data_IF_367442963069
#
_entry.id   IF_367442963069
#
_cell.length_a   1.000
_cell.length_b   1.000
_cell.length_c   1.000
_cell.angle_alpha   90.00
_cell.angle_beta   90.00
_cell.angle_gamma   90.00
#
_symmetry.space_group_name_H-M   'P 1'
#
loop_
_entity.id
_entity.type
_entity.pdbx_description
1 polymer ?
#
# COMPACT_ATOMS: atom_id res chain seq x y z
N UNK A 1 -4.25 81.15 -18.13
CA UNK A 1 -5.30 82.38 -17.72
C UNK A 1 -6.75 81.66 -18.03
N UNK A 2 -7.29 80.89 -17.08
CA UNK A 2 -8.35 80.17 -17.23
C UNK A 2 -9.81 80.49 -16.35
N UNK A 3 -11.10 80.45 -17.03
CA UNK A 3 -11.80 80.49 -16.20
C UNK A 3 -12.11 81.12 -14.91
N UNK A 4 -11.18 81.14 -14.36
CA UNK A 4 -11.41 81.71 -12.36
C UNK A 4 -11.18 83.56 -12.75
N UNK A 5 -10.36 83.82 -13.85
CA UNK A 5 -10.45 85.10 -14.00
C UNK A 5 -11.74 85.63 -14.41
N UNK A 6 -12.39 85.20 -15.56
CA UNK A 6 -13.46 85.25 -15.93
C UNK A 6 -15.50 85.07 -15.23
N UNK A 7 -14.98 84.09 -14.19
CA UNK A 7 -16.42 84.18 -13.49
C UNK A 7 -16.39 85.40 -12.32
N UNK A 8 -15.11 85.71 -11.18
CA UNK A 8 -15.24 86.77 -10.70
C UNK A 8 -15.01 88.00 -11.57
N UNK A 9 -14.40 88.23 -12.45
CA UNK A 9 -14.25 89.45 -13.46
C UNK A 9 -15.82 89.46 -13.80
N UNK A 10 -16.57 88.57 -14.19
CA UNK A 10 -18.11 88.51 -14.95
C UNK A 10 -18.83 88.86 -13.99
N UNK A 11 -18.92 88.28 -12.82
CA UNK A 11 -19.42 88.82 -11.54
C UNK A 11 -19.88 90.06 -11.00
N UNK A 12 -18.56 90.58 -11.11
CA UNK A 12 -18.37 92.12 -10.46
C UNK A 12 -18.72 92.90 -11.44
N UNK A 13 -18.48 92.40 -12.90
CA UNK A 13 -18.79 93.35 -14.19
C UNK A 13 -20.29 93.26 -13.90
N UNK A 14 -20.75 92.36 -13.72
CA UNK A 14 -22.60 92.25 -14.02
C UNK A 14 -22.84 93.06 -12.45
N UNK A 15 -22.70 93.39 -11.38
CA UNK A 15 -23.44 94.28 -10.45
C UNK A 15 -22.56 95.52 -10.17
N UNK A 16 -22.04 95.98 -11.17
CA UNK A 16 -20.85 97.11 -11.27
C UNK A 16 -21.28 98.09 -12.16
N UNK A 17 -21.48 97.75 -13.26
CA UNK A 17 -21.93 98.49 -14.23
C UNK A 17 -23.34 98.84 -14.54
N UNK A 18 -24.41 98.33 -13.90
CA UNK A 18 -25.86 98.91 -13.63
C UNK A 18 -25.60 100.26 -12.42
N UNK A 19 -24.56 100.00 -11.47
CA UNK A 19 -24.95 100.54 -9.98
C UNK A 19 -24.15 102.19 -11.16
N UNK A 20 -23.09 102.22 -11.49
CA UNK A 20 -22.11 102.76 -12.00
C UNK A 20 -23.50 104.25 -13.05
N UNK A 21 -24.14 103.46 -14.21
CA UNK A 21 -25.49 103.70 -15.01
C UNK A 21 -26.52 104.40 -14.33
N UNK A 22 -26.75 103.73 -13.20
CA UNK A 22 -27.81 104.22 -12.18
C UNK A 22 -27.39 105.21 -11.52
N UNK A 23 -26.09 105.60 -10.70
CA UNK A 23 -25.30 106.89 -10.39
C UNK A 23 -25.04 108.05 -11.51
N UNK A 24 -24.76 107.64 -12.58
CA UNK A 24 -24.30 108.54 -13.99
C UNK A 24 -25.65 109.06 -14.20
N UNK A 25 -26.69 108.39 -14.22
CA UNK A 25 -28.36 109.06 -14.89
C UNK A 25 -28.65 109.87 -13.62
N UNK A 26 -28.95 109.31 -12.36
CA UNK A 26 -29.17 110.49 -10.86
C UNK A 26 -28.84 111.54 -11.15
N UNK A 27 -27.24 111.73 -10.92
CA UNK A 27 -26.76 113.11 -11.25
C UNK A 27 -26.84 113.76 -12.48
N UNK A 28 -27.00 113.09 -13.80
CA UNK A 28 -27.65 114.02 -14.87
C UNK A 28 -28.83 114.47 -14.89
N UNK A 29 -30.38 113.48 -14.03
CA UNK A 29 -31.28 113.99 -13.80
C UNK A 29 -31.48 115.49 -12.79
N UNK A 30 -30.64 115.46 -11.46
CA UNK A 30 -30.14 116.82 -10.85
C UNK A 30 -29.51 117.56 -11.36
N UNK A 31 -28.77 117.40 -12.69
CA UNK A 31 -28.11 118.78 -13.04
C UNK A 31 -29.20 119.31 -13.91
N UNK A 32 -29.91 118.97 -14.31
CA UNK A 32 -31.11 119.21 -15.53
C UNK A 32 -32.24 119.30 -14.95
N UNK A 33 -32.73 118.77 -13.74
CA UNK A 33 -33.75 120.03 -12.67
C UNK A 33 -32.80 121.26 -12.40
N UNK A 34 -31.86 121.26 -11.85
CA UNK A 34 -31.30 122.49 -11.25
C UNK A 34 -31.23 123.52 -12.28
N UNK A 35 -30.82 122.69 -13.91
CA UNK A 35 -30.62 123.76 -15.05
C UNK A 35 -32.09 124.59 -14.98
N UNK A 36 -32.88 123.77 -15.06
CA UNK A 36 -34.45 124.77 -15.38
C UNK A 36 -34.72 125.21 -14.22
N UNK A 37 -34.09 125.32 -13.01
CA UNK A 37 -34.45 126.10 -11.60
C UNK A 37 -33.54 127.68 -12.26
N UNK A 38 -32.59 127.88 -12.91
CA UNK A 38 -32.01 128.68 -13.07
C UNK A 38 -31.75 129.38 -13.84
N UNK A 39 -33.01 129.37 -15.45
CA UNK A 39 -33.20 130.09 -16.27
C UNK A 39 -34.64 131.54 -15.74
N UNK A 40 -34.51 131.68 -14.33
CA UNK A 40 -35.49 132.56 -13.90
C UNK A 40 -34.74 133.74 -13.24
N UNK A 41 -32.90 133.29 -13.23
CA UNK A 41 -32.22 134.61 -12.51
C UNK A 41 -31.55 135.16 -13.68
N UNK A 42 -31.02 135.88 -13.45
CA UNK A 42 -29.87 137.19 -14.12
C UNK A 42 -28.72 136.44 -14.76
N UNK A 43 -28.47 136.77 -15.83
CA UNK A 43 -27.69 136.00 -16.98
C UNK A 43 -26.11 135.78 -16.34
N UNK A 44 -25.28 136.43 -15.31
CA UNK A 44 -24.15 136.65 -15.10
C UNK A 44 -24.08 135.77 -13.61
N UNK A 45 -24.85 135.83 -12.66
CA UNK A 45 -24.51 134.72 -11.34
C UNK A 45 -24.97 133.54 -11.60
N UNK A 46 -26.02 133.32 -12.48
CA UNK A 46 -26.33 131.90 -13.00
C UNK A 46 -25.12 130.89 -13.39
N UNK A 47 -24.54 131.53 -14.09
CA UNK A 47 -23.55 130.54 -15.40
C UNK A 47 -22.06 130.46 -14.24
N UNK A 48 -21.85 131.40 -13.05
CA UNK A 48 -21.23 131.25 -12.38
C UNK A 48 -21.76 130.02 -11.11
N UNK A 49 -22.96 129.20 -10.73
CA UNK A 49 -23.51 128.86 -10.11
C UNK A 49 -23.50 127.46 -10.82
N UNK A 50 -24.28 127.32 -12.02
CA UNK A 50 -23.98 125.93 -12.60
C UNK A 50 -22.72 125.77 -12.72
N UNK A 51 -21.60 126.15 -13.03
CA UNK A 51 -20.29 126.08 -13.29
C UNK A 51 -19.84 125.25 -11.83
N UNK A 52 -20.23 125.53 -10.08
CA UNK A 52 -19.60 125.50 -9.89
C UNK A 52 -20.48 123.93 -8.92
N UNK A 53 -21.83 123.99 -9.19
CA UNK A 53 -22.65 123.30 -9.37
C UNK A 53 -22.14 121.67 -9.77
N UNK A 54 -22.12 121.81 -11.68
CA UNK A 54 -21.19 121.06 -12.29
C UNK A 54 -19.86 120.64 -11.99
N UNK A 55 -19.33 121.12 -11.01
CA UNK A 55 -17.89 120.90 -9.98
C UNK A 55 -18.45 119.81 -9.10
N UNK A 56 -19.39 120.06 -8.21
CA UNK A 56 -19.90 120.11 -7.12
C UNK A 56 -20.21 118.17 -7.47
N UNK A 57 -21.26 118.13 -8.29
CA UNK A 57 -21.79 117.11 -8.89
C UNK A 57 -20.93 115.91 -9.72
N UNK A 58 -19.63 116.61 -10.18
CA UNK A 58 -18.79 115.37 -10.74
C UNK A 58 -18.22 115.12 -9.49
N UNK A 59 -17.68 115.97 -8.76
CA UNK A 59 -16.64 115.45 -7.66
C UNK A 59 -17.21 114.21 -6.88
N UNK A 60 -18.88 114.49 -6.80
CA UNK A 60 -19.42 113.54 -5.70
C UNK A 60 -19.87 112.51 -6.93
N UNK A 61 -19.81 112.21 -8.29
CA UNK A 61 -20.16 111.20 -9.45
C UNK A 61 -18.83 110.25 -9.05
N UNK A 62 -17.60 111.27 -8.93
CA UNK A 62 -16.26 111.00 -8.98
C UNK A 62 -16.00 109.90 -8.10
N UNK A 63 -16.43 110.24 -6.81
CA UNK A 63 -16.14 109.81 -5.63
C UNK A 63 -16.85 108.58 -5.24
N UNK A 64 -18.22 108.84 -5.45
CA UNK A 64 -18.91 107.44 -5.72
C UNK A 64 -18.66 106.55 -6.87
N UNK A 65 -18.15 106.27 -7.73
CA UNK A 65 -17.63 105.47 -8.62
C UNK A 65 -15.91 104.69 -8.27
N UNK A 66 -15.23 105.89 -7.56
CA UNK A 66 -14.31 105.30 -6.85
C UNK A 66 -14.72 104.52 -5.50
N UNK A 67 -15.40 104.52 -4.59
CA UNK A 67 -16.26 103.80 -3.98
C UNK A 67 -16.64 102.50 -4.23
N UNK A 68 -17.33 102.62 -5.36
CA UNK A 68 -17.74 101.38 -5.92
C UNK A 68 -16.64 100.39 -6.54
N UNK A 69 -15.71 100.77 -7.47
CA UNK A 69 -14.55 100.22 -7.63
C UNK A 69 -13.61 99.64 -6.49
N UNK A 70 -13.32 100.62 -5.57
CA UNK A 70 -13.13 99.92 -4.33
C UNK A 70 -13.41 98.64 -3.83
N UNK A 71 -14.97 98.61 -3.22
CA UNK A 71 -15.92 97.46 -2.62
C UNK A 71 -15.75 96.53 -3.38
N UNK A 72 -16.32 96.88 -4.60
CA UNK A 72 -16.17 95.55 -5.87
C UNK A 72 -14.70 94.84 -6.05
N UNK A 73 -14.20 95.60 -5.97
CA UNK A 73 -12.76 94.84 -6.05
C UNK A 73 -12.10 94.34 -4.72
N UNK A 74 -12.03 94.82 -3.70
CA UNK A 74 -12.06 94.32 -2.34
C UNK A 74 -12.95 92.68 -2.15
N UNK A 75 -14.53 93.14 -2.45
CA UNK A 75 -14.89 91.69 -2.83
C UNK A 75 -14.53 90.99 -3.76
N UNK A 76 -14.01 91.08 -4.88
CA UNK A 76 -13.21 90.22 -5.59
C UNK A 76 -12.08 89.48 -5.34
N UNK A 77 -11.15 90.50 -4.57
CA UNK A 77 -10.26 90.08 -3.68
C UNK A 77 -10.31 89.40 -2.76
N UNK A 78 -11.29 89.24 -2.25
CA UNK A 78 -11.80 88.34 -0.45
C UNK A 78 -12.41 86.93 -1.37
N UNK A 79 -13.54 86.59 -2.54
CA UNK A 79 -13.78 85.72 -2.91
C UNK A 79 -12.60 85.06 -3.44
N UNK A 80 -11.74 85.63 -4.62
CA UNK A 80 -10.81 85.15 -5.07
C UNK A 80 -9.31 84.43 -3.86
N UNK A 81 -9.32 84.98 -3.14
CA UNK A 81 -8.43 83.83 -1.72
C UNK A 81 -9.36 83.44 -1.54
N UNK A 82 -10.54 83.36 -0.65
CA UNK A 82 -11.50 82.82 0.22
C UNK A 82 -11.80 81.73 -0.18
N UNK A 83 -12.25 81.30 -1.38
CA UNK A 83 -13.17 80.43 -2.30
C UNK A 83 -12.21 79.95 -3.14
N UNK A 84 -11.58 80.84 -4.17
CA UNK A 84 -11.64 80.17 -5.49
C UNK A 84 -10.07 79.52 -5.46
N UNK A 85 -8.80 80.11 -4.59
CA UNK A 85 -7.64 79.66 -4.35
C UNK A 85 -7.46 78.60 -3.53
N UNK A 86 -8.20 78.43 -2.44
CA UNK A 86 -8.28 76.66 -1.83
C UNK A 86 -8.90 75.86 -2.97
N UNK A 87 -9.77 76.34 -3.77
CA UNK A 87 -10.64 75.16 -4.27
C UNK A 87 -9.98 74.51 -5.66
N UNK A 88 -9.15 75.38 -5.97
CA UNK A 88 -8.17 75.16 -7.12
C UNK A 88 -7.07 74.64 -6.41
N UNK A 89 -6.64 74.20 -5.33
CA UNK A 89 -5.70 74.17 -4.86
C UNK A 89 -5.89 72.36 -4.65
N UNK A 90 -7.15 72.01 -4.49
CA UNK A 90 -7.81 71.05 -3.88
C UNK A 90 -7.95 70.40 -5.12
N UNK A 91 -8.63 70.73 -6.24
CA UNK A 91 -8.29 69.89 -7.76
C UNK A 91 -7.10 69.62 -8.09
N UNK A 92 -6.70 70.47 -8.14
CA UNK A 92 -4.93 70.30 -8.15
C UNK A 92 -4.23 68.79 -7.58
N UNK A 93 -4.66 68.84 -6.44
CA UNK A 93 -4.28 67.79 -5.57
C UNK A 93 -4.90 66.45 -6.01
N UNK A 94 -6.24 66.96 -6.62
CA UNK A 94 -6.99 65.71 -6.45
C UNK A 94 -6.99 65.12 -7.93
N UNK A 95 -6.29 65.87 -8.88
CA UNK A 95 -5.95 65.71 -10.17
C UNK A 95 -4.63 64.92 -10.01
N UNK A 96 -3.73 65.02 -9.32
CA UNK A 96 -2.21 64.77 -8.90
C UNK A 96 -2.39 63.82 -8.44
N UNK A 97 -3.06 63.30 -7.92
CA UNK A 97 -3.83 61.73 -6.53
C UNK A 97 -4.14 60.64 -8.53
N UNK A 98 -5.35 61.43 -8.71
CA UNK A 98 -6.16 60.43 -9.56
C UNK A 98 -4.92 60.12 -10.88
N UNK A 99 -4.28 61.22 -11.48
CA UNK A 99 -2.88 61.01 -12.18
C UNK A 99 -2.08 59.62 -11.64
N UNK A 100 -1.29 59.89 -10.67
CA UNK A 100 -0.81 59.18 -9.84
C UNK A 100 -1.70 57.74 -9.79
N UNK A 101 -2.36 57.31 -8.92
CA UNK A 101 -3.53 56.33 -9.11
C UNK A 101 -3.35 55.91 -10.84
N UNK A 102 -3.94 56.12 -11.82
CA UNK A 102 -3.72 55.92 -12.83
C UNK A 102 -2.44 55.36 -13.41
N UNK A 103 -1.53 55.81 -13.47
CA UNK A 103 -0.11 55.89 -13.95
C UNK A 103 0.48 54.11 -13.25
N UNK A 104 -0.15 53.51 -11.94
CA UNK A 104 -0.08 52.22 -11.28
C UNK A 104 1.25 52.19 -10.55
N UNK A 105 1.90 53.33 -9.93
CA UNK A 105 2.49 53.97 -9.35
C UNK A 105 2.51 54.93 -8.34
N UNK A 106 0.96 54.78 -8.26
CA UNK A 106 -0.22 55.38 -7.14
C UNK A 106 0.79 55.74 -5.54
N UNK A 107 0.99 56.42 -5.16
CA UNK A 107 1.39 56.69 -3.92
C UNK A 107 -0.01 56.87 -3.37
N UNK A 108 -1.09 56.43 -2.22
CA UNK A 108 -1.55 56.65 -1.52
C UNK A 108 -1.35 56.83 -0.43
N UNK A 109 -0.41 57.86 -0.10
CA UNK A 109 0.29 58.08 1.09
C UNK A 109 0.00 59.60 1.05
N UNK A 110 -0.31 60.23 -0.35
CA UNK A 110 -1.28 61.80 -0.27
C UNK A 110 -2.46 61.77 0.73
N UNK A 111 -2.13 63.13 1.26
CA UNK A 111 -3.77 63.13 2.34
C UNK A 111 -4.13 64.71 2.07
N UNK A 112 -5.20 65.09 1.76
CA UNK A 112 -5.96 66.26 1.61
C UNK A 112 -6.15 66.92 3.21
N UNK A 113 -5.62 68.25 3.17
CA UNK A 113 -5.83 68.99 3.89
C UNK A 113 -7.33 69.25 5.18
N UNK A 114 -7.31 68.73 6.27
CA UNK A 114 -8.92 68.54 6.95
C UNK A 114 -8.64 69.28 7.84
N UNK A 115 -7.79 70.46 8.02
CA UNK A 115 -8.10 71.84 9.25
C UNK A 115 -8.93 72.54 9.01
N UNK A 116 -9.44 72.68 7.78
CA UNK A 116 -10.83 73.59 7.02
C UNK A 116 -12.35 73.19 7.72
N UNK A 117 -13.07 74.06 8.55
CA UNK A 117 -14.06 73.25 8.85
C UNK A 117 -15.90 74.11 7.86
N UNK A 118 -15.30 73.78 6.52
CA UNK A 118 -16.29 73.66 5.33
C UNK A 118 -16.71 72.88 4.40
N UNK A 119 -17.15 73.14 3.92
CA UNK A 119 -17.40 72.36 2.76
C UNK A 119 -16.45 71.14 1.79
N UNK A 120 -15.07 72.52 1.92
CA UNK A 120 -13.82 71.59 1.39
C UNK A 120 -13.31 70.80 2.20
N UNK A 121 -13.04 71.50 3.38
CA UNK A 121 -12.47 70.25 4.47
C UNK A 121 -13.64 68.99 4.84
N UNK A 122 -14.78 69.29 4.76
CA UNK A 122 -15.98 67.81 4.60
C UNK A 122 -15.31 66.70 3.43
N UNK A 123 -15.52 67.28 2.27
CA UNK A 123 -14.60 66.93 1.02
C UNK A 123 -13.85 65.93 1.06
N UNK A 124 -12.82 66.90 1.78
CA UNK A 124 -11.01 66.24 1.89
C UNK A 124 -11.31 65.13 2.82
N UNK A 125 -12.07 65.34 4.02
CA UNK A 125 -12.06 63.83 5.12
C UNK A 125 -12.18 62.88 4.30
N UNK A 126 -14.04 62.98 3.22
CA UNK A 126 -14.28 61.71 2.55
C UNK A 126 -13.41 60.97 1.58
N UNK A 127 -12.46 61.69 1.01
CA UNK A 127 -11.91 62.01 0.37
C UNK A 127 -10.41 60.95 0.96
N UNK A 128 -10.29 61.67 2.06
CA UNK A 128 -8.97 60.40 2.94
C UNK A 128 -9.25 59.38 3.38
N UNK A 129 -10.91 59.14 3.56
CA UNK A 129 -11.65 57.66 4.09
C UNK A 129 -11.54 56.34 2.95
N UNK A 130 -12.10 57.43 2.19
CA UNK A 130 -11.31 56.43 1.00
C UNK A 130 -10.26 56.13 0.17
N UNK A 131 -9.27 56.80 0.60
CA UNK A 131 -8.08 56.48 0.39
C UNK A 131 -7.59 55.82 1.44
N UNK A 132 -8.50 55.36 2.41
CA UNK A 132 -7.45 54.65 3.35
C UNK A 132 -7.95 53.30 3.23
N UNK A 133 -9.63 53.10 2.71
CA UNK A 133 -9.91 51.56 2.35
C UNK A 133 -9.34 51.29 0.92
N UNK A 134 -8.93 51.87 -0.12
CA UNK A 134 -8.34 51.40 -1.21
C UNK A 134 -6.63 51.03 -0.62
N UNK A 135 -6.43 52.07 0.16
CA UNK A 135 -4.74 51.22 0.96
C UNK A 135 -5.04 49.98 1.57
N UNK A 136 -5.97 49.85 2.32
CA UNK A 136 -6.18 48.29 3.15
C UNK A 136 -6.71 47.01 1.78
N UNK A 137 -7.54 47.40 0.63
CA UNK A 137 -7.97 47.01 -0.51
C UNK A 137 -6.76 46.14 -0.70
N UNK A 138 -5.23 47.20 -1.26
CA UNK A 138 -4.40 46.70 -2.06
C UNK A 138 -3.73 46.13 -0.86
N UNK A 139 -3.71 46.37 0.04
CA UNK A 139 -2.54 45.43 1.41
C UNK A 139 -3.42 43.95 1.42
N UNK A 140 -4.53 44.04 1.56
CA UNK A 140 -5.17 42.58 1.44
C UNK A 140 -4.87 41.96 0.17
N UNK A 141 -5.15 42.73 -1.01
CA UNK A 141 -4.59 42.08 -2.19
C UNK A 141 -3.14 41.00 -2.46
N UNK A 142 -2.19 42.11 -1.89
CA UNK A 142 -0.66 42.08 -1.56
C UNK A 142 -0.48 40.84 -1.13
N UNK A 143 -1.23 40.69 -0.18
CA UNK A 143 -1.21 39.80 1.37
C UNK A 143 -1.54 38.27 0.34
N UNK A 144 -2.68 38.27 -0.11
CA UNK A 144 -3.33 37.45 -0.76
C UNK A 144 -2.59 36.17 -2.11
N UNK A 145 -2.09 37.93 -2.58
CA UNK A 145 -1.13 37.43 -4.01
C UNK A 145 0.23 36.68 -3.32
N UNK A 146 0.57 37.22 -2.00
CA UNK A 146 1.61 36.62 -1.81
C UNK A 146 1.26 34.79 -1.31
N UNK A 147 0.06 34.58 -0.30
CA UNK A 147 -0.33 33.62 0.03
C UNK A 147 -0.58 32.62 -1.30
N UNK A 148 -1.25 33.21 -2.20
CA UNK A 148 -1.18 31.93 -3.52
C UNK A 148 -0.07 31.87 -3.94
N UNK A 149 1.13 32.93 -3.96
CA UNK A 149 2.39 32.30 -4.60
C UNK A 149 2.90 31.51 -3.59
N UNK A 150 3.30 31.67 -2.49
CA UNK A 150 3.69 30.49 -1.48
C UNK A 150 3.07 29.27 -1.39
N UNK A 151 1.58 29.13 -1.30
CA UNK A 151 0.85 27.62 -1.58
C UNK A 151 1.32 27.87 -3.13
N UNK A 152 1.16 28.15 -4.24
CA UNK A 152 2.15 27.55 -5.42
C UNK A 152 3.30 26.95 -5.36
N UNK A 153 4.25 27.40 -4.63
CA UNK A 153 5.39 26.83 -4.83
C UNK A 153 5.34 25.45 -3.19
N UNK A 154 4.75 25.28 -2.49
CA UNK A 154 4.11 24.16 -1.73
C UNK A 154 3.58 23.70 -2.72
N UNK A 155 2.79 23.03 -3.68
CA UNK A 155 1.99 21.92 -4.22
C UNK A 155 3.42 21.82 -5.44
N UNK A 156 4.43 22.70 -6.01
CA UNK A 156 5.30 22.46 -6.77
C UNK A 156 6.30 21.48 -6.06
N UNK A 157 6.38 22.06 -4.78
CA UNK A 157 7.59 20.80 -3.94
C UNK A 157 6.58 19.46 -3.80
N UNK A 158 5.66 19.41 -3.03
CA UNK A 158 4.72 18.47 -3.43
C UNK A 158 4.51 17.28 -4.16
N UNK A 159 4.64 18.04 -6.06
CA UNK A 159 4.76 17.57 -6.40
C UNK A 159 6.20 16.88 -7.08
N UNK A 160 6.98 17.41 -6.90
CA UNK A 160 8.45 17.22 -6.87
C UNK A 160 8.45 15.47 -6.17
N UNK A 161 8.22 16.26 -4.71
CA UNK A 161 8.19 14.64 -3.73
C UNK A 161 6.98 13.58 -4.55
N UNK A 162 5.96 13.98 -4.96
CA UNK A 162 5.42 12.78 -5.31
C UNK A 162 5.92 12.33 -6.96
N UNK A 163 6.51 12.63 -7.25
CA UNK A 163 7.02 12.41 -8.62
C UNK A 163 8.90 11.19 -8.36
N UNK A 164 9.14 11.49 -7.15
CA UNK A 164 10.54 11.12 -6.49
C UNK A 164 9.96 9.44 -6.15
N UNK A 165 8.33 9.63 -5.16
CA UNK A 165 7.99 8.55 -4.27
C UNK A 165 7.12 7.59 -5.88
N UNK A 166 6.76 8.03 -7.13
CA UNK A 166 6.43 7.73 -7.62
C UNK A 166 7.24 6.77 -8.68
N UNK A 167 8.99 6.79 -8.81
CA UNK A 167 10.00 6.53 -9.39
C UNK A 167 10.46 5.59 -8.21
N UNK A 168 10.40 5.54 -6.70
CA UNK A 168 10.18 4.66 -6.42
C UNK A 168 9.91 3.18 -6.42
N UNK A 169 8.36 3.24 -5.93
CA UNK A 169 6.81 2.62 -5.90
C UNK A 169 7.12 2.09 -7.55
N UNK A 170 7.71 2.55 -8.55
CA UNK A 170 7.85 1.81 -9.60
C UNK A 170 9.33 0.83 -9.35
N UNK A 171 10.17 0.90 -9.10
CA UNK A 171 11.07 0.02 -8.39
C UNK A 171 10.70 -0.95 -8.01
N UNK A 172 10.10 -0.91 -7.12
CA UNK A 172 9.40 -1.39 -6.13
C UNK A 172 8.04 -2.71 -7.09
N UNK A 173 7.53 -1.94 -7.60
CA UNK A 173 6.60 -2.59 -8.90
C UNK A 173 7.56 -3.59 -9.63
N UNK A 174 8.44 -3.36 -9.70
CA UNK A 174 9.25 -3.91 -10.82
C UNK A 174 10.38 -5.05 -9.96
N UNK A 175 10.59 -5.24 -9.27
CA UNK A 175 11.50 -5.93 -8.35
C UNK A 175 9.98 -7.29 -8.01
N UNK A 176 9.22 -6.75 -7.46
CA UNK A 176 7.83 -7.50 -6.87
C UNK A 176 7.35 -8.41 -8.53
N UNK A 177 7.79 -7.74 -9.51
CA UNK A 177 7.19 -8.55 -11.00
C UNK A 177 8.53 -9.48 -11.05
N UNK A 178 9.79 -9.25 -10.78
CA UNK A 178 10.70 -10.64 -10.71
C UNK A 178 10.30 -11.33 -9.65
N UNK A 179 10.22 -11.30 -8.03
CA UNK A 179 9.70 -12.24 -6.94
C UNK A 179 8.25 -13.15 -7.52
N UNK A 180 7.32 -12.99 -8.16
CA UNK A 180 6.35 -13.24 -8.99
C UNK A 180 6.69 -14.20 -10.00
N UNK A 181 8.35 -14.27 -10.46
CA UNK A 181 8.59 -14.85 -11.94
C UNK A 181 9.16 -15.97 -10.93
N UNK A 182 10.05 -15.78 -10.35
CA UNK A 182 10.68 -16.65 -9.17
C UNK A 182 9.60 -16.95 -8.18
N UNK A 183 8.54 -17.06 -7.93
CA UNK A 183 7.14 -17.63 -6.66
C UNK A 183 6.74 -18.27 -7.91
N UNK A 184 6.29 -17.73 -9.32
CA UNK A 184 5.78 -19.37 -10.23
C UNK A 184 6.51 -20.28 -10.27
N UNK A 185 8.10 -20.33 -11.02
CA UNK A 185 9.11 -21.57 -10.76
C UNK A 185 9.41 -22.33 -9.83
N UNK A 186 9.55 -21.37 -8.62
CA UNK A 186 9.20 -22.50 -7.28
C UNK A 186 8.22 -22.90 -7.17
N UNK A 187 6.59 -22.86 -7.46
CA UNK A 187 5.53 -23.27 -7.29
C UNK A 187 5.61 -24.55 -8.47
N UNK A 188 6.40 -24.45 -9.34
CA UNK A 188 6.08 -25.29 -10.72
C UNK A 188 6.58 -26.41 -10.11
N UNK A 189 8.06 -26.15 -9.58
CA UNK A 189 9.19 -27.09 -9.12
C UNK A 189 8.86 -28.07 -7.70
N UNK A 190 7.66 -26.96 -6.65
CA UNK A 190 6.79 -27.76 -5.93
C UNK A 190 6.00 -29.00 -6.06
N UNK A 191 5.37 -28.64 -7.20
CA UNK A 191 4.34 -29.06 -8.08
C UNK A 191 4.88 -30.55 -8.41
N UNK A 192 5.88 -30.68 -9.54
CA UNK A 192 6.88 -31.59 -9.98
C UNK A 192 7.31 -32.38 -9.14
N UNK A 193 7.86 -31.80 -7.91
CA UNK A 193 8.41 -33.08 -6.72
C UNK A 193 7.84 -33.79 -5.87
N UNK A 194 6.19 -32.70 -6.08
CA UNK A 194 4.94 -33.69 -5.33
C UNK A 194 4.35 -34.72 -6.04
N UNK A 195 4.32 -34.63 -7.52
CA UNK A 195 4.32 -35.87 -8.32
C UNK A 195 5.15 -36.35 -8.70
N UNK A 196 6.11 -36.56 -8.60
CA UNK A 196 7.33 -37.39 -8.84
C UNK A 196 7.18 -38.43 -7.27
N UNK A 197 6.79 -37.92 -5.75
CA UNK A 197 7.03 -38.60 -4.85
C UNK A 197 5.62 -39.21 -4.57
N UNK A 198 4.38 -38.95 -5.20
CA UNK A 198 2.94 -39.79 -5.25
C UNK A 198 3.54 -40.79 -6.39
N UNK A 199 4.18 -40.59 -7.59
CA UNK A 199 4.51 -41.45 -8.21
C UNK A 199 5.13 -42.76 -7.70
N UNK A 200 6.76 -42.36 -7.04
CA UNK A 200 7.26 -43.33 -6.20
C UNK A 200 6.79 -43.97 -4.98
N UNK A 201 5.77 -43.13 -4.07
CA UNK A 201 4.83 -44.02 -3.54
C UNK A 201 3.94 -44.81 -3.52
N UNK A 202 3.60 -44.71 -4.84
CA UNK A 202 2.78 -45.78 -5.58
C UNK A 202 3.34 -47.01 -6.02
N UNK A 203 4.89 -46.63 -6.13
CA UNK A 203 5.88 -47.62 -6.85
C UNK A 203 6.03 -48.68 -6.06
N UNK A 204 6.02 -47.80 -4.35
CA UNK A 204 6.55 -48.55 -3.10
C UNK A 204 5.52 -49.36 -2.86
N UNK A 205 4.49 -48.87 -2.52
CA UNK A 205 3.03 -49.80 -2.77
C UNK A 205 3.24 -51.33 -3.28
N UNK A 206 2.88 -51.11 -4.72
CA UNK A 206 3.20 -51.68 -5.31
C UNK A 206 4.12 -52.69 -5.10
N UNK A 207 5.49 -52.63 -4.86
CA UNK A 207 6.65 -53.57 -4.11
C UNK A 207 6.01 -53.88 -3.26
N UNK A 208 5.60 -53.73 -2.27
CA UNK A 208 5.24 -53.93 -0.74
C UNK A 208 3.68 -55.22 -0.76
N UNK A 209 3.11 -54.86 -1.71
CA UNK A 209 2.13 -55.58 -2.16
C UNK A 209 2.81 -57.05 -2.90
N UNK A 210 3.31 -56.74 -3.97
CA UNK A 210 4.41 -58.05 -4.30
C UNK A 210 4.57 -58.58 -3.57
N UNK A 211 5.48 -57.84 -2.31
CA UNK A 211 6.65 -58.62 -1.55
C UNK A 211 5.50 -59.55 -0.68
N UNK A 212 4.06 -59.13 -0.07
CA UNK A 212 3.30 -59.49 0.81
C UNK A 212 2.82 -61.00 0.10
N UNK A 213 2.54 -60.80 -1.30
CA UNK A 213 2.35 -62.14 -2.35
C UNK A 213 3.47 -63.29 -2.11
N UNK A 214 4.67 -62.51 -2.43
CA UNK A 214 6.06 -63.96 -2.02
C UNK A 214 6.08 -64.70 -0.48
N UNK A 215 5.78 -63.79 0.35
CA UNK A 215 5.37 -63.98 1.80
C UNK A 215 4.32 -64.87 1.87
N UNK A 216 3.09 -64.77 1.38
CA UNK A 216 2.30 -65.71 1.07
C UNK A 216 2.48 -67.14 0.72
N UNK A 217 2.88 -67.65 -0.15
CA UNK A 217 3.60 -68.10 -0.94
C UNK A 217 4.88 -69.18 -0.38
N UNK A 218 5.32 -68.32 0.60
CA UNK A 218 6.40 -68.95 1.14
C UNK A 218 6.06 -69.51 2.76
N UNK A 219 4.64 -69.22 2.84
CA UNK A 219 3.92 -69.54 4.46
C UNK A 219 3.28 -70.69 3.95
N UNK A 220 2.98 -70.75 2.99
CA UNK A 220 2.36 -72.03 2.18
C UNK A 220 3.28 -73.38 2.10
N UNK A 221 4.30 -73.01 1.39
CA UNK A 221 5.25 -73.72 1.13
C UNK A 221 5.87 -74.36 2.43
N UNK A 222 6.40 -73.50 3.60
CA UNK A 222 6.66 -73.74 4.99
C UNK A 222 5.32 -74.54 5.38
N UNK A 223 3.99 -74.82 5.15
CA UNK A 223 2.73 -75.55 5.53
C UNK A 223 2.77 -76.59 4.92
N UNK A 224 3.55 -77.15 3.44
CA UNK A 224 3.58 -78.22 2.79
C UNK A 224 4.70 -79.16 3.39
N UNK A 225 5.53 -78.06 3.65
CA UNK A 225 6.64 -79.01 4.08
C UNK A 225 6.95 -79.31 5.89
N UNK A 226 6.18 -78.95 6.34
CA UNK A 226 5.45 -79.50 7.99
C UNK A 226 4.61 -80.57 7.53
N UNK A 227 3.55 -80.69 6.54
CA UNK A 227 2.65 -82.17 6.56
C UNK A 227 3.80 -82.87 5.82
N UNK A 228 4.50 -82.64 5.26
CA UNK A 228 5.73 -83.84 4.21
C UNK A 228 6.42 -84.59 5.72
N UNK A 229 7.16 -83.60 6.55
CA UNK A 229 7.65 -83.99 7.98
C UNK A 229 7.04 -84.85 8.77
N UNK A 230 5.47 -84.24 8.73
CA UNK A 230 4.68 -85.29 9.86
C UNK A 230 4.29 -86.57 8.87
N UNK A 231 3.90 -86.59 7.58
CA UNK A 231 4.20 -87.68 6.93
C UNK A 231 4.93 -88.85 7.36
N UNK A 232 6.56 -87.99 7.04
CA UNK A 232 7.96 -88.97 7.25
C UNK A 232 8.29 -89.34 8.44
N UNK A 233 7.68 -88.61 9.58
CA UNK A 233 7.26 -89.08 10.85
C UNK A 233 6.33 -90.54 11.41
N UNK A 234 5.27 -90.35 10.69
CA UNK A 234 4.55 -91.81 10.36
C UNK A 234 5.18 -92.77 9.95
N UNK A 235 6.09 -92.75 8.77
CA UNK A 235 6.24 -93.78 7.96
C UNK A 235 7.77 -94.30 9.05
N UNK A 236 7.88 -93.56 9.75
CA UNK A 236 9.66 -93.91 10.80
C UNK A 236 8.71 -94.76 11.94
N UNK A 237 7.72 -94.22 12.53
CA UNK A 237 6.99 -94.91 13.42
C UNK A 237 6.62 -96.61 12.73
N UNK A 238 6.27 -96.83 11.77
CA UNK A 238 6.01 -97.71 11.27
C UNK A 238 7.42 -98.88 10.71
N UNK A 239 8.09 -97.87 10.64
CA UNK A 239 9.31 -98.68 10.17
C UNK A 239 10.30 -99.08 11.49
N UNK A 240 10.23 -98.50 12.82
CA UNK A 240 10.45 -98.96 13.95
C UNK A 240 9.57 -99.85 14.68
N UNK A 241 7.93 -99.97 14.45
CA UNK A 241 7.11 -101.18 14.62
C UNK A 241 7.62 -102.38 13.98
N UNK A 242 7.80 -102.24 12.41
CA UNK A 242 8.62 -103.34 11.59
C UNK A 242 9.25 -104.21 12.08
N UNK A 243 10.69 -103.13 12.34
CA UNK A 243 11.96 -103.75 13.47
C UNK A 243 11.59 -104.41 14.36
N UNK A 244 10.78 -104.19 15.30
CA UNK A 244 10.26 -104.56 16.75
C UNK A 244 9.82 -105.75 16.22
N UNK A 245 9.03 -105.76 15.57
CA UNK A 245 8.43 -107.49 15.12
C UNK A 245 9.35 -108.11 14.52
N UNK A 246 10.02 -107.97 13.70
CA UNK A 246 10.97 -108.55 13.18
C UNK A 246 12.51 -109.30 14.26
N UNK A 247 12.62 -108.05 15.17
CA UNK A 247 13.13 -108.72 16.18
C UNK A 247 12.88 -109.95 17.47
N UNK A 248 11.64 -109.87 17.28
CA UNK A 248 11.25 -111.07 17.98
C UNK A 248 10.73 -112.12 17.04
N UNK A 249 10.61 -112.45 15.69
CA UNK A 249 10.77 -113.73 14.98
C UNK A 249 12.22 -113.85 14.63
N UNK A 250 13.35 -113.20 15.01
CA UNK A 250 14.00 -113.55 15.22
C UNK A 250 14.84 -114.36 16.39
N UNK A 251 14.49 -113.92 17.68
CA UNK A 251 14.78 -114.54 19.00
C UNK A 251 13.94 -115.83 18.87
N UNK A 252 12.65 -116.08 18.28
CA UNK A 252 12.06 -117.40 18.18
C UNK A 252 12.56 -118.42 16.87
N UNK A 253 13.50 -117.40 15.92
CA UNK A 253 14.06 -118.58 14.86
C UNK A 253 15.45 -118.76 15.73
N UNK A 254 16.14 -118.29 16.40
CA UNK A 254 17.11 -118.31 17.78
C UNK A 254 16.97 -119.34 18.89
N UNK A 255 15.91 -119.49 19.43
CA UNK A 255 15.29 -120.27 20.25
C UNK A 255 15.19 -122.42 19.68
N UNK A 256 14.34 -121.87 18.34
CA UNK A 256 14.28 -123.32 16.89
C UNK A 256 15.62 -123.64 17.19
N UNK A 257 16.90 -122.72 17.02
CA UNK A 257 17.97 -123.01 15.59
C UNK A 257 18.96 -123.71 17.19
N UNK A 258 18.83 -123.28 18.26
CA UNK A 258 18.67 -123.65 19.79
C UNK A 258 18.41 -125.04 20.01
N UNK A 259 16.99 -125.34 20.30
CA UNK A 259 16.62 -126.65 20.41
C UNK A 259 17.28 -127.86 19.53
N UNK A 260 17.12 -127.03 18.01
CA UNK A 260 17.37 -128.26 16.98
C UNK A 260 19.22 -128.36 17.00
N UNK A 261 19.99 -127.46 17.57
CA UNK A 261 21.46 -128.32 17.97
C UNK A 261 21.36 -128.71 19.16
N UNK A 262 20.31 -128.60 20.28
CA UNK A 262 20.61 -129.53 21.42
C UNK A 262 20.08 -131.06 21.10
N UNK A 263 19.09 -130.78 19.99
CA UNK A 263 18.51 -132.55 19.09
C UNK A 263 19.50 -132.96 18.69
N UNK A 264 19.58 -132.39 18.13
CA UNK A 264 21.26 -132.94 17.19
C UNK A 264 22.12 -133.48 17.81
N UNK A 265 22.57 -132.92 19.08
CA UNK A 265 23.82 -133.22 19.74
C UNK A 265 22.84 -134.45 20.60
N UNK A 266 21.92 -134.91 21.49
CA UNK A 266 21.27 -135.65 21.93
C UNK A 266 21.73 -136.66 20.69
N UNK A 267 20.96 -136.43 19.24
CA UNK A 267 20.93 -137.49 18.70
C UNK A 267 22.49 -138.13 18.25
N UNK A 268 23.46 -137.48 18.30
CA UNK A 268 24.51 -137.78 17.94
C UNK A 268 24.93 -138.73 19.24
N UNK A 269 25.18 -138.20 20.31
CA UNK A 269 25.27 -138.90 21.15
C UNK A 269 24.47 -140.46 21.32
N UNK A 270 23.83 -140.51 20.78
CA UNK A 270 22.84 -141.67 21.04
C UNK A 270 23.17 -142.61 19.12
N UNK A 271 23.66 -142.11 18.68
CA UNK A 271 24.04 -142.66 17.70
C UNK A 271 25.71 -142.79 17.59
N UNK A 272 26.61 -142.69 18.16
CA UNK A 272 27.59 -143.13 19.25
C UNK A 272 27.21 -143.87 19.95
N UNK A 273 25.87 -144.28 20.46
CA UNK A 273 26.08 -145.20 21.90
C UNK A 273 25.51 -146.18 20.94
N UNK A 274 25.18 -146.58 19.73
CA UNK A 274 24.62 -147.72 19.17
C UNK A 274 25.70 -148.25 18.21
N UNK A 275 26.98 -147.88 18.40
CA UNK A 275 28.70 -148.43 17.62
C UNK A 275 28.17 -148.18 15.96
N UNK A 276 28.25 -149.28 15.27
CA UNK A 276 28.75 -149.90 14.09
C UNK A 276 27.63 -149.49 13.43
N UNK A 277 26.36 -149.65 14.03
CA UNK A 277 24.84 -149.41 14.06
C UNK A 277 24.17 -148.23 13.50
N UNK A 278 25.09 -147.31 14.37
CA UNK A 278 24.54 -145.97 14.37
C UNK A 278 25.47 -144.80 13.69
N UNK A 279 25.95 -145.44 12.50
CA UNK A 279 26.97 -144.74 12.40
C UNK A 279 26.56 -143.78 10.96
N UNK A 280 25.19 -143.73 10.51
CA UNK A 280 25.05 -143.22 9.38
C UNK A 280 23.98 -142.25 9.91
N UNK A 281 23.30 -142.54 11.28
CA UNK A 281 22.52 -141.10 11.87
C UNK A 281 23.59 -140.46 12.41
N UNK A 282 24.78 -140.76 13.38
CA UNK A 282 25.63 -140.05 13.53
C UNK A 282 26.17 -138.77 12.90
N UNK A 283 25.97 -139.36 11.75
CA UNK A 283 26.64 -138.63 10.19
C UNK A 283 25.49 -137.35 9.72
N UNK A 284 24.16 -137.66 10.18
CA UNK A 284 23.14 -136.65 9.83
C UNK A 284 22.77 -135.51 11.00
N UNK A 285 22.94 -136.43 12.03
CA UNK A 285 23.01 -135.83 13.38
C UNK A 285 24.30 -134.74 13.55
N UNK A 286 25.24 -134.77 13.08
CA UNK A 286 26.25 -133.61 12.99
C UNK A 286 26.11 -132.64 11.98
N UNK A 287 25.80 -133.24 11.11
CA UNK A 287 25.03 -132.22 10.07
C UNK A 287 23.86 -131.30 10.27
N UNK A 288 22.70 -131.89 10.84
CA UNK A 288 21.53 -131.03 11.20
C UNK A 288 22.36 -130.36 12.15
N UNK A 289 23.67 -130.41 13.25
CA UNK A 289 24.00 -129.89 14.44
C UNK A 289 25.07 -128.74 13.42
N UNK A 290 25.36 -128.97 12.72
CA UNK A 290 26.42 -127.97 11.49
C UNK A 290 25.42 -126.68 11.52
N UNK A 291 23.95 -127.51 10.36
CA UNK A 291 23.01 -126.40 10.61
C UNK A 291 22.21 -125.58 10.91
N UNK A 292 22.12 -126.13 12.60
CA UNK A 292 21.87 -125.40 13.61
C UNK A 292 22.55 -124.10 14.02
N UNK A 293 23.71 -124.45 13.84
CA UNK A 293 25.14 -123.31 14.70
C UNK A 293 25.00 -122.15 13.25
N UNK A 294 25.31 -122.86 12.40
CA UNK A 294 24.95 -121.51 11.10
C UNK A 294 23.62 -120.73 10.99
N UNK A 295 22.80 -121.20 11.44
CA UNK A 295 21.40 -120.57 11.56
C UNK A 295 21.43 -119.78 12.88
N UNK A 296 21.68 -120.20 13.91
CA UNK A 296 22.21 -118.88 15.04
C UNK A 296 23.27 -118.10 14.68
N UNK A 297 24.26 -118.41 13.57
CA UNK A 297 25.22 -117.64 13.55
C UNK A 297 24.38 -115.84 13.07
N UNK A 298 23.68 -117.06 11.78
CA UNK A 298 22.80 -115.85 10.85
C UNK A 298 21.86 -114.72 11.62
N UNK A 299 21.09 -115.83 12.02
CA UNK A 299 20.05 -114.95 13.41
C UNK A 299 21.01 -113.57 14.19
N UNK A 300 21.88 -113.99 14.67
CA UNK A 300 23.04 -112.90 15.41
C UNK A 300 23.33 -111.74 14.34
N UNK A 301 23.67 -112.16 13.54
CA UNK A 301 24.20 -110.99 12.24
C UNK A 301 22.83 -110.17 12.12
N UNK A 302 21.82 -110.67 11.31
CA UNK A 302 20.70 -110.14 11.13
C UNK A 302 20.29 -109.07 12.42
N UNK A 303 20.13 -109.82 14.02
CA UNK A 303 19.87 -108.68 15.27
C UNK A 303 20.20 -107.50 14.96
N UNK A 304 22.15 -108.02 14.58
CA UNK A 304 22.43 -106.55 14.68
C UNK A 304 22.16 -105.82 13.83
N UNK A 305 21.87 -106.35 12.38
CA UNK A 305 21.09 -104.93 11.73
C UNK A 305 20.13 -104.55 12.11
N UNK A 306 19.49 -105.14 12.62
CA UNK A 306 17.67 -104.58 13.36
C UNK A 306 18.04 -103.97 14.02
N UNK A 307 19.15 -104.07 15.20
CA UNK A 307 19.48 -103.07 16.40
C UNK A 307 19.67 -101.74 15.75
N UNK A 308 20.46 -101.98 14.69
CA UNK A 308 20.97 -100.91 13.71
C UNK A 308 20.14 -100.00 13.39
N UNK A 309 19.21 -100.45 12.66
CA UNK A 309 17.76 -99.80 12.24
C UNK A 309 17.12 -99.33 13.13
N UNK A 310 16.90 -100.06 14.42
CA UNK A 310 16.07 -99.28 15.59
C UNK A 310 16.63 -98.05 16.25
N UNK A 311 18.01 -98.23 15.91
CA UNK A 311 19.24 -96.79 16.97
C UNK A 311 18.87 -96.04 15.92
N UNK A 312 18.99 -96.44 14.64
CA UNK A 312 19.16 -95.24 13.67
C UNK A 312 17.71 -94.34 13.60
N UNK A 313 16.61 -95.16 13.75
CA UNK A 313 15.19 -94.55 13.68
C UNK A 313 14.59 -94.12 14.77
N UNK A 314 15.42 -94.04 16.01
CA UNK A 314 14.70 -93.40 17.21
C UNK A 314 15.74 -92.24 17.23
N UNK A 315 17.01 -92.23 16.90
CA UNK A 315 18.13 -90.65 16.26
C UNK A 315 17.07 -90.07 15.32
N UNK A 316 16.39 -90.60 14.27
CA UNK A 316 15.49 -89.74 13.57
C UNK A 316 14.21 -89.15 14.03
N UNK A 317 13.95 -89.71 15.02
CA UNK A 317 12.67 -89.42 15.67
C UNK A 317 13.36 -88.40 16.76
N UNK A 318 14.10 -88.47 17.54
CA UNK A 318 14.79 -87.66 18.44
C UNK A 318 15.30 -85.85 17.70
N UNK A 319 15.08 -85.84 16.54
CA UNK A 319 15.91 -84.77 16.14
C UNK A 319 14.72 -83.84 15.17
N UNK A 320 13.38 -84.01 15.79
CA UNK A 320 12.44 -83.11 15.89
C UNK A 320 12.18 -82.23 16.90
#
# INVERSE_FOLDING_TARGET
MKIKDKFIVSSIVMGLIPAIVVTVMLSSFYLKEARISLEQVDKEESLQLVEDMKKTVMKTVATTVVILIIVYGAIGIILGKYISAPLSNFVNLAKDISKDLSSGQGSLQHRLDETRKDETGSIASVINELLEMYKELISKLSEAGQSVSLASNEVKSTVANTIDGLSESKSNIDQLVISMDQMTLAIAEVAKSASFTAATASKADAEAQQGNIVVGETVDSIKVLAEGFQQTTQVMEELRQDSDNIGSVLTVIEDIAEQTNLLALNAAIEAARAGEQGRGFAVVADEVRTLARRTQDSTVEIQTIVEHLQKTNRKCSLCY
#
